data_IF_642657057718
#
_entry.id   IF_642657057718
#
_cell.length_a   1.000
_cell.length_b   1.000
_cell.length_c   1.000
_cell.angle_alpha   90.00
_cell.angle_beta   90.00
_cell.angle_gamma   90.00
#
_symmetry.space_group_name_H-M   'P 1'
#
loop_
_entity.id
_entity.type
_entity.pdbx_description
1 polymer ?
#
# COMPACT_ATOMS: atom_id res chain seq x y z
N UNK A 1 5.75 18.26 7.73
CA UNK A 1 6.50 17.03 7.08
C UNK A 1 5.57 16.99 5.75
N UNK A 2 6.70 16.51 4.77
CA UNK A 2 6.58 16.31 3.48
C UNK A 2 6.50 14.75 3.41
N UNK A 3 5.28 13.92 3.02
CA UNK A 3 5.14 12.69 3.00
C UNK A 3 4.72 12.34 1.32
N UNK A 4 5.67 11.31 1.09
CA UNK A 4 5.00 10.63 -0.20
C UNK A 4 4.55 9.24 0.24
N UNK A 5 3.16 9.08 -0.23
CA UNK A 5 2.38 7.74 -0.46
C UNK A 5 2.73 7.48 -1.43
N UNK A 6 3.51 6.10 -1.58
CA UNK A 6 3.94 5.54 -3.36
C UNK A 6 3.14 3.98 -2.79
N UNK A 7 2.16 3.78 -3.93
CA UNK A 7 1.07 2.52 -4.12
C UNK A 7 0.89 2.30 -5.09
N UNK A 8 -0.06 1.47 -5.66
CA UNK A 8 -0.70 1.02 -6.47
C UNK A 8 -2.16 1.63 -6.33
N UNK A 9 -3.21 1.02 -6.61
CA UNK A 9 -4.67 1.43 -7.00
C UNK A 9 -5.65 2.13 -5.91
N UNK A 10 -4.76 1.23 -4.80
CA UNK A 10 -5.63 1.48 -3.50
C UNK A 10 -4.99 2.67 -2.39
N UNK A 11 -3.40 2.71 -3.25
CA UNK A 11 -3.19 4.29 -2.91
C UNK A 11 -3.60 5.23 -3.74
N UNK A 12 -3.76 4.88 -4.96
CA UNK A 12 -4.60 5.89 -5.97
C UNK A 12 -5.72 6.29 -5.66
N UNK A 13 -6.56 5.52 -5.03
CA UNK A 13 -7.67 5.56 -4.62
C UNK A 13 -8.96 5.33 -5.58
N UNK A 14 -8.28 4.13 -6.19
CA UNK A 14 -9.47 3.88 -7.48
C UNK A 14 -10.88 3.48 -7.49
N UNK A 15 -11.83 3.84 -7.38
CA UNK A 15 -12.80 3.68 -7.55
C UNK A 15 -13.73 1.94 -8.38
N UNK A 16 -13.89 1.06 -7.87
CA UNK A 16 -14.07 0.06 -8.89
C UNK A 16 -15.16 -0.21 -9.66
N UNK A 17 -16.24 0.96 -9.19
CA UNK A 17 -17.45 1.25 -9.72
C UNK A 17 -17.44 2.04 -11.01
N UNK A 18 -16.58 2.96 -11.08
CA UNK A 18 -15.78 4.05 -12.58
C UNK A 18 -15.41 2.86 -13.23
N UNK A 19 -16.28 3.27 -14.50
CA UNK A 19 -15.97 2.50 -16.07
C UNK A 19 -14.79 3.52 -16.72
N UNK A 20 -14.34 4.62 -16.17
CA UNK A 20 -13.15 5.16 -16.81
C UNK A 20 -12.23 5.00 -16.40
N UNK A 21 -11.72 4.27 -15.17
CA UNK A 21 -10.55 4.15 -14.30
C UNK A 21 -10.88 5.35 -13.33
N UNK A 22 -11.57 6.22 -12.62
CA UNK A 22 -11.71 7.13 -12.19
C UNK A 22 -11.33 6.85 -10.23
N UNK A 23 -10.90 7.99 -9.70
CA UNK A 23 -11.20 7.82 -8.07
C UNK A 23 -12.01 8.11 -7.51
N UNK A 24 -12.01 7.23 -6.16
CA UNK A 24 -13.15 7.82 -5.44
C UNK A 24 -12.68 10.17 -4.74
N UNK A 25 -13.72 10.49 -4.76
CA UNK A 25 -13.37 12.13 -4.42
C UNK A 25 -12.51 11.83 -3.09
N UNK A 26 -12.10 13.45 -3.02
CA UNK A 26 -10.99 13.31 -1.90
C UNK A 26 -11.14 12.63 -0.41
N UNK A 27 -12.61 13.02 -0.08
CA UNK A 27 -13.05 13.25 1.15
C UNK A 27 -13.29 11.28 1.48
N UNK A 28 -12.57 10.59 0.72
CA UNK A 28 -13.31 8.97 0.63
C UNK A 28 -11.51 8.19 0.31
N UNK A 29 -10.39 9.72 0.10
CA UNK A 29 -9.22 8.40 -0.80
C UNK A 29 -7.91 8.59 0.82
N UNK A 30 -7.91 8.28 1.62
CA UNK A 30 -7.16 7.64 2.48
C UNK A 30 -5.35 8.73 2.87
N UNK A 31 -4.89 9.13 1.59
CA UNK A 31 -3.87 9.82 1.42
C UNK A 31 -4.43 10.90 1.59
N UNK A 32 -5.49 11.77 1.07
CA UNK A 32 -5.85 12.91 1.14
C UNK A 32 -6.71 13.16 2.97
N UNK A 33 -7.20 12.11 3.13
CA UNK A 33 -7.96 11.90 4.23
C UNK A 33 -6.50 12.33 5.41
N UNK A 34 -5.28 11.66 5.41
CA UNK A 34 -4.14 11.88 6.31
C UNK A 34 -3.47 13.22 5.86
N UNK A 35 -3.87 14.12 4.63
CA UNK A 35 -2.87 15.27 4.62
C UNK A 35 -4.16 15.92 5.88
N UNK A 36 -5.41 16.14 5.67
CA UNK A 36 -6.19 16.94 5.99
C UNK A 36 -6.00 16.41 7.69
N UNK A 37 -5.97 15.27 8.22
CA UNK A 37 -5.69 14.92 9.75
C UNK A 37 -4.55 15.54 10.05
N UNK A 38 -3.76 15.59 9.44
CA UNK A 38 -2.28 15.85 9.95
C UNK A 38 -1.88 17.24 9.63
N UNK A 39 -2.26 17.66 8.49
CA UNK A 39 -1.92 19.03 8.19
C UNK A 39 -0.36 18.93 7.57
N UNK A 40 -0.31 17.58 7.35
CA UNK A 40 1.12 17.52 6.17
C UNK A 40 0.94 17.65 4.58
N UNK A 41 2.24 17.86 4.57
CA UNK A 41 2.12 17.74 2.70
C UNK A 41 2.27 16.47 2.33
N UNK A 42 0.91 15.84 1.89
CA UNK A 42 1.06 14.78 1.63
C UNK A 42 1.02 14.43 -0.03
N UNK A 43 1.82 14.08 -0.96
CA UNK A 43 1.50 14.19 -2.35
C UNK A 43 1.65 12.46 -2.33
N UNK A 44 0.13 12.32 -2.96
CA UNK A 44 -0.52 10.51 -3.84
C UNK A 44 0.24 10.09 -4.67
N UNK A 45 1.13 9.43 -4.90
CA UNK A 45 1.87 8.84 -5.93
C UNK A 45 1.70 7.38 -6.77
N UNK A 46 0.14 6.54 -5.42
CA UNK A 46 -0.54 5.63 -6.01
C UNK A 46 -0.57 5.96 -7.80
N UNK A 47 -0.69 4.40 -8.37
CA UNK A 47 -0.81 4.33 -9.99
C UNK A 47 -1.86 2.85 -9.74
N UNK A 48 -3.04 3.13 -10.87
CA UNK A 48 -3.08 1.98 -10.84
C UNK A 48 -2.44 0.67 -11.54
N UNK A 49 -2.73 -0.79 -11.35
CA UNK A 49 -2.04 -1.66 -11.99
C UNK A 49 -0.35 -1.96 -11.41
N UNK A 50 -0.04 -0.99 -10.69
CA UNK A 50 1.38 -0.72 -10.24
C UNK A 50 1.97 -1.95 -9.49
N UNK A 51 2.92 -2.55 -10.66
CA UNK A 51 3.62 -3.99 -9.63
C UNK A 51 5.10 -3.08 -8.84
N UNK A 52 5.48 -3.70 -7.84
CA UNK A 52 7.01 -3.61 -7.64
C UNK A 52 7.88 -3.01 -8.92
N UNK A 53 8.02 -1.55 -8.83
CA UNK A 53 8.47 -1.74 -9.84
C UNK A 53 10.27 -2.05 -9.29
N UNK A 54 10.92 -2.43 -10.54
CA UNK A 54 12.76 -2.43 -10.52
C UNK A 54 13.73 -1.66 -10.13
N UNK A 55 13.18 -0.25 -10.34
CA UNK A 55 14.10 0.79 -9.89
C UNK A 55 13.47 1.72 -8.82
N UNK A 56 13.98 2.12 -7.83
CA UNK A 56 13.55 3.51 -7.00
C UNK A 56 12.78 4.36 -7.98
N UNK A 57 11.65 5.36 -7.11
CA UNK A 57 10.88 6.20 -7.66
C UNK A 57 11.48 7.66 -7.19
N UNK A 58 11.44 8.30 -8.58
CA UNK A 58 12.10 9.74 -8.07
C UNK A 58 11.43 10.64 -7.05
N UNK A 59 12.20 10.68 -5.84
CA UNK A 59 11.43 11.22 -5.07
C UNK A 59 11.58 12.29 -4.67
N UNK A 60 10.94 13.64 -4.07
CA UNK A 60 11.43 14.77 -3.67
C UNK A 60 12.43 14.96 -3.32
N UNK A 61 13.78 15.78 -2.76
CA UNK A 61 14.63 16.23 -1.95
C UNK A 61 14.35 16.30 -0.84
N UNK A 62 13.16 16.83 -0.48
CA UNK A 62 12.70 17.82 0.61
C UNK A 62 11.85 16.41 1.43
N UNK A 63 11.79 15.19 0.83
CA UNK A 63 11.11 13.79 1.30
C UNK A 63 11.40 13.65 2.91
N UNK A 64 10.54 13.71 3.73
CA UNK A 64 10.56 13.67 5.09
C UNK A 64 10.01 11.96 5.75
N UNK A 65 8.99 11.89 4.87
CA UNK A 65 8.61 10.06 4.86
C UNK A 65 8.05 9.39 3.96
N UNK A 66 8.72 8.15 3.49
CA UNK A 66 7.90 7.22 2.43
C UNK A 66 7.11 6.59 2.87
N UNK A 67 5.49 6.21 2.35
CA UNK A 67 4.84 5.19 3.21
C UNK A 67 4.86 4.82 1.70
N UNK A 68 4.94 3.58 1.85
CA UNK A 68 5.19 2.58 0.36
C UNK A 68 4.02 1.33 0.93
N UNK A 69 3.52 1.08 0.27
CA UNK A 69 2.42 -0.36 -0.09
C UNK A 69 2.16 -0.52 -1.43
N UNK A 70 2.91 -1.59 -1.80
CA UNK A 70 2.88 -2.31 -2.91
C UNK A 70 2.98 -3.78 -3.13
N UNK A 71 2.26 -4.52 -3.88
CA UNK A 71 2.87 -6.36 -3.93
C UNK A 71 1.27 -6.98 -4.51
N UNK A 72 0.35 -6.68 -4.07
CA UNK A 72 -1.01 -6.85 -4.63
C UNK A 72 -1.27 -7.20 -6.39
N UNK A 73 -0.95 -6.53 -7.09
CA UNK A 73 -0.31 -6.73 -8.62
C UNK A 73 0.39 -7.78 -8.61
N UNK A 74 1.74 -7.91 -8.38
CA UNK A 74 2.46 -8.89 -8.17
C UNK A 74 1.62 -10.12 -8.05
N UNK A 75 1.18 -10.78 -6.72
CA UNK A 75 0.34 -11.59 -6.39
C UNK A 75 -1.04 -12.31 -7.57
N UNK A 76 -2.08 -10.64 -7.78
CA UNK A 76 -2.54 -11.02 -8.67
C UNK A 76 -2.22 -11.40 -10.28
N UNK A 77 -1.07 -11.20 -10.85
CA UNK A 77 -0.26 -11.60 -11.56
C UNK A 77 0.01 -13.18 -11.97
N UNK A 78 0.29 -13.70 -10.09
CA UNK A 78 0.96 -15.13 -10.45
C UNK A 78 2.16 -14.75 -9.86
N UNK A 79 2.69 -14.04 -9.26
CA UNK A 79 4.16 -13.95 -8.68
C UNK A 79 3.85 -14.68 -6.94
N UNK A 80 4.47 -15.42 -6.56
CA UNK A 80 4.26 -15.95 -5.64
C UNK A 80 5.10 -14.83 -4.39
N UNK A 81 4.83 -14.95 -3.12
CA UNK A 81 4.68 -13.85 -2.13
C UNK A 81 6.73 -14.06 -1.95
N UNK A 82 7.42 -14.94 -2.06
CA UNK A 82 8.81 -14.80 -2.22
C UNK A 82 9.34 -14.27 -3.31
N UNK A 83 8.80 -14.44 -4.51
CA UNK A 83 9.41 -13.16 -5.64
C UNK A 83 9.02 -11.67 -5.79
N UNK A 84 7.56 -11.94 -5.03
CA UNK A 84 7.02 -10.23 -4.85
C UNK A 84 8.30 -9.64 -3.44
N UNK A 85 8.23 -10.43 -2.40
CA UNK A 85 9.28 -9.98 -1.54
C UNK A 85 10.36 -9.79 -1.72
N UNK A 86 11.22 -10.30 -3.19
CA UNK A 86 12.42 -10.30 -3.42
C UNK A 86 12.61 -9.19 -4.40
N UNK A 87 11.41 -8.66 -4.65
CA UNK A 87 11.07 -7.21 -5.69
C UNK A 87 11.37 -6.17 -4.94
N UNK A 88 10.36 -6.83 -3.78
CA UNK A 88 10.10 -5.67 -2.88
C UNK A 88 11.76 -5.28 -2.33
N UNK A 89 12.27 -6.30 -1.61
CA UNK A 89 13.57 -5.89 -1.18
C UNK A 89 14.30 -5.28 -1.82
N UNK A 90 14.90 -5.59 -3.12
CA UNK A 90 15.39 -4.85 -4.27
C UNK A 90 15.17 -3.43 -4.42
N UNK A 91 14.53 -3.49 -4.59
CA UNK A 91 13.23 -1.96 -4.42
C UNK A 91 13.83 -0.78 -2.89
N UNK A 92 13.83 -1.59 -1.64
CA UNK A 92 13.74 -0.79 -0.98
C UNK A 92 15.50 -1.00 -0.50
N UNK A 93 15.97 -1.35 -1.40
CA UNK A 93 17.55 -1.34 -1.06
C UNK A 93 17.87 0.04 -1.96
N UNK A 94 17.57 0.17 -2.98
CA UNK A 94 17.48 1.28 -3.90
C UNK A 94 17.08 2.70 -3.34
N UNK A 95 16.09 2.56 -2.53
CA UNK A 95 15.38 3.90 -2.45
C UNK A 95 16.63 4.79 -1.42
N UNK A 96 16.32 6.20 -1.98
CA UNK A 96 17.77 7.27 -1.31
C UNK A 96 17.18 7.62 0.23
N UNK A 97 16.56 7.30 0.92
CA UNK A 97 15.84 7.55 2.21
C UNK A 97 16.69 6.42 3.72
N UNK A 98 17.06 7.21 4.54
CA UNK A 98 17.21 6.15 5.86
C UNK A 98 16.02 5.61 6.01
N UNK A 99 16.28 4.43 6.81
CA UNK A 99 15.90 3.16 7.27
C UNK A 99 14.47 3.78 7.77
N UNK A 100 14.22 4.84 9.05
CA UNK A 100 13.36 5.48 9.94
C UNK A 100 12.35 6.73 8.73
N UNK A 101 12.55 6.79 7.93
CA UNK A 101 12.35 7.45 7.05
C UNK A 101 11.20 6.75 6.14
N UNK A 102 11.48 5.16 5.58
CA UNK A 102 10.26 4.57 5.10
C UNK A 102 9.52 3.96 6.28
N UNK A 103 8.24 3.73 5.98
CA UNK A 103 7.56 2.90 6.63
C UNK A 103 6.72 2.07 5.30
N UNK A 104 6.99 1.16 5.85
CA UNK A 104 6.51 -0.29 4.96
C UNK A 104 5.00 -0.87 4.95
N UNK A 105 4.48 -0.66 4.57
CA UNK A 105 2.78 -2.02 4.76
C UNK A 105 2.35 -2.82 4.02
N UNK A 106 2.57 -3.23 4.84
CA UNK A 106 1.63 -5.07 3.93
C UNK A 106 -0.01 -4.53 3.71
N UNK A 107 0.06 -4.54 2.20
CA UNK A 107 -1.43 -4.56 1.81
C UNK A 107 -2.42 -5.55 2.74
N UNK A 108 -3.67 -5.45 3.13
CA UNK A 108 -4.48 -5.48 3.55
C UNK A 108 -4.40 -7.00 3.00
N UNK A 109 -5.70 -8.54 3.31
CA UNK A 109 -5.41 -9.64 2.47
C UNK A 109 -6.49 -9.78 1.40
N UNK A 110 -6.02 -10.25 0.23
CA UNK A 110 -7.32 -9.84 -0.94
C UNK A 110 -8.55 -10.98 -0.36
N UNK A 111 -9.47 -10.81 -0.87
CA UNK A 111 -11.28 -11.94 -0.49
C UNK A 111 -11.89 -12.13 -1.87
N UNK A 112 -12.23 -13.47 -1.32
CA UNK A 112 -12.87 -13.61 -3.21
C UNK A 112 -13.84 -12.43 -3.75
N UNK A 113 -13.12 -12.54 -5.08
CA UNK A 113 -13.74 -11.07 -5.56
C UNK A 113 -13.84 -11.33 -7.52
N UNK A 114 -14.65 -10.33 -8.13
CA UNK A 114 -14.36 -10.60 -9.61
C UNK A 114 -12.72 -11.03 -9.93
N UNK A 115 -11.82 -9.92 -9.49
CA UNK A 115 -10.39 -10.24 -9.48
C UNK A 115 -9.96 -11.30 -8.92
N UNK A 116 -10.34 -12.10 -7.80
CA UNK A 116 -9.76 -12.50 -6.68
C UNK A 116 -10.44 -14.07 -6.85
N UNK A 117 -10.53 -14.97 -8.22
CA UNK A 117 -11.00 -16.31 -8.36
C UNK A 117 -10.80 -17.53 -7.60
N UNK A 118 -10.22 -17.22 -6.90
CA UNK A 118 -9.89 -18.46 -6.02
C UNK A 118 -9.04 -18.40 -4.52
N UNK A 119 -9.19 -19.10 -3.46
CA UNK A 119 -8.27 -19.24 -2.65
C UNK A 119 -7.22 -18.93 -2.36
N UNK A 120 -6.13 -19.64 -3.34
CA UNK A 120 -5.12 -19.77 -3.30
C UNK A 120 -3.96 -18.30 -3.38
N UNK A 121 -5.02 -17.27 -4.08
CA UNK A 121 -4.23 -15.67 -4.29
C UNK A 121 -4.62 -14.95 -2.91
N UNK A 122 -5.44 -15.43 -2.14
CA UNK A 122 -6.09 -14.94 -0.75
C UNK A 122 -4.60 -15.38 0.09
N UNK A 123 -4.74 -16.69 -0.05
CA UNK A 123 -3.51 -17.37 1.06
C UNK A 123 -2.08 -17.00 0.73
N UNK A 124 -2.02 -16.83 -0.60
CA UNK A 124 -0.37 -15.47 -0.87
C UNK A 124 -0.82 -14.02 -0.75
N UNK A 125 -1.62 -13.46 -0.45
CA UNK A 125 -1.53 -12.61 0.06
C UNK A 125 -0.84 -12.18 2.00
N UNK A 126 -1.94 -13.41 2.45
CA UNK A 126 -1.51 -13.29 3.83
C UNK A 126 0.33 -14.30 4.06
N UNK A 127 0.72 -14.94 3.44
CA UNK A 127 1.90 -15.62 3.24
C UNK A 127 2.87 -14.01 3.41
N UNK A 128 2.88 -13.20 1.93
CA UNK A 128 3.50 -12.07 1.63
C UNK A 128 3.74 -10.66 2.55
N UNK A 129 2.20 -10.66 3.21
CA UNK A 129 2.48 -9.73 4.25
C UNK A 129 2.77 -10.19 5.62
N UNK A 130 3.27 -11.68 6.39
CA UNK A 130 4.45 -11.88 6.62
C UNK A 130 5.62 -11.98 6.06
N UNK A 131 5.97 -12.18 4.94
CA UNK A 131 7.35 -11.96 4.14
C UNK A 131 7.86 -10.35 4.52
N UNK A 132 6.59 -9.44 4.16
CA UNK A 132 7.06 -8.26 4.27
C UNK A 132 7.47 -7.77 5.70
N UNK A 133 7.21 -8.04 6.83
CA UNK A 133 7.45 -8.25 8.37
C UNK A 133 8.97 -8.77 8.41
N UNK A 134 8.85 -9.93 8.12
CA UNK A 134 10.37 -10.44 7.89
C UNK A 134 11.68 -9.39 7.61
N UNK A 135 11.05 -9.08 6.13
CA UNK A 135 11.46 -8.15 5.49
C UNK A 135 12.42 -6.71 6.19
N UNK A 136 11.36 -6.42 6.55
CA UNK A 136 11.38 -5.42 7.07
C UNK A 136 12.06 -5.01 8.89
N UNK A 137 11.82 -6.07 9.19
CA UNK A 137 12.54 -6.62 10.46
C UNK A 137 13.99 -6.83 10.16
N UNK A 138 14.29 -7.12 8.83
CA UNK A 138 15.80 -7.60 8.63
C UNK A 138 16.54 -6.11 8.02
N UNK A 139 15.89 -5.31 7.40
CA UNK A 139 15.89 -4.21 7.15
C UNK A 139 16.61 -3.12 8.16
N UNK A 140 15.43 -2.79 9.30
CA UNK A 140 15.54 -2.39 10.23
C UNK A 140 14.70 -0.91 9.74
N UNK A 141 13.34 -1.17 8.64
CA UNK A 141 12.54 -0.75 8.37
C UNK A 141 11.14 -0.32 9.22
N UNK A 142 10.79 0.41 10.11
CA UNK A 142 9.20 0.67 10.12
C UNK A 142 8.46 0.13 9.27
N UNK A 143 7.14 -1.06 9.84
CA UNK A 143 6.50 -1.43 9.64
C UNK A 143 5.30 -1.84 10.13
N UNK A 144 4.65 -2.00 8.95
CA UNK A 144 2.47 -2.02 9.72
C UNK A 144 2.18 -3.05 8.71
N UNK A 145 1.02 -3.90 9.42
CA UNK A 145 0.41 -4.71 8.89
C UNK A 145 -1.13 -4.59 8.64
N UNK A 146 -1.43 -3.94 7.10
CA UNK A 146 -2.71 -3.36 7.03
C UNK A 146 -4.00 -4.71 7.33
N UNK A 147 -3.34 -5.61 6.77
CA UNK A 147 -4.30 -7.06 7.38
C UNK A 147 -4.70 -7.29 8.71
N UNK A 148 -4.76 -6.50 9.68
CA UNK A 148 -5.15 -6.23 11.39
C UNK A 148 -6.27 -4.97 11.20
N UNK A 149 -6.25 -4.14 10.13
CA UNK A 149 -7.14 -3.02 10.29
C UNK A 149 -8.49 -3.06 9.85
N UNK A 150 -9.09 -4.40 9.75
CA UNK A 150 -9.92 -4.25 9.43
C UNK A 150 -11.15 -3.36 7.85
N UNK A 151 -10.26 -3.34 6.90
CA UNK A 151 -10.15 -2.48 5.82
C UNK A 151 -11.75 -3.78 4.96
N UNK A 152 -12.36 -3.13 4.79
CA UNK A 152 -13.20 -3.36 3.80
C UNK A 152 -13.41 -3.40 2.45
N UNK A 153 -13.31 -4.65 1.46
CA UNK A 153 -12.74 -4.44 0.22
C UNK A 153 -14.09 -4.00 -0.39
N UNK A 154 -13.67 -3.66 -1.76
CA UNK A 154 -15.05 -4.06 -2.62
C UNK A 154 -15.70 -5.01 -3.27
N UNK A 155 -16.34 -5.27 -4.47
CA UNK A 155 -17.02 -6.48 -4.43
C UNK A 155 -15.88 -7.51 -5.11
N UNK A 156 -14.85 -6.53 -6.23
CA UNK A 156 -13.96 -7.42 -6.87
C UNK A 156 -13.15 -7.82 -5.93
N UNK A 157 -12.99 -7.64 -4.94
CA UNK A 157 -11.73 -8.51 -3.85
C UNK A 157 -10.68 -7.90 -3.43
N UNK A 158 -10.15 -6.68 -4.09
CA UNK A 158 -9.35 -6.00 -3.98
C UNK A 158 -8.93 -4.64 -3.61
N UNK A 159 -10.06 -3.51 -4.20
CA UNK A 159 -9.84 -2.08 -4.01
C UNK A 159 -10.80 -1.66 -2.79
N UNK A 160 -9.99 -1.20 -1.94
CA UNK A 160 -10.91 -0.60 -0.70
C UNK A 160 -12.22 -0.08 -1.18
N UNK A 161 -13.49 0.29 -0.82
CA UNK A 161 -14.36 0.53 -0.54
C UNK A 161 -14.07 2.46 0.20
N UNK A 162 -15.14 3.21 0.52
CA UNK A 162 -14.63 4.75 1.14
C UNK A 162 -14.70 4.37 2.43
N UNK A 163 -15.81 3.53 2.86
CA UNK A 163 -15.28 2.52 4.32
C UNK A 163 -14.00 1.87 4.47
N UNK A 164 -13.25 1.71 3.50
CA UNK A 164 -11.90 0.95 3.69
C UNK A 164 -10.95 1.92 4.17
N UNK A 165 -11.21 2.83 2.74
CA UNK A 165 -10.10 4.26 2.81
C UNK A 165 -9.83 5.23 4.38
N UNK A 166 -11.31 4.98 4.78
CA UNK A 166 -11.04 6.03 6.00
C UNK A 166 -10.84 5.07 7.36
N UNK A 167 -11.38 3.78 6.99
CA UNK A 167 -10.79 2.98 7.81
C UNK A 167 -9.21 2.85 8.09
N UNK A 168 -8.43 2.47 6.78
CA UNK A 168 -7.19 2.46 6.54
C UNK A 168 -5.96 4.04 7.34
N UNK A 169 -6.94 5.15 6.99
CA UNK A 169 -6.62 6.46 7.10
C UNK A 169 -5.92 6.44 8.73
N UNK A 170 -7.35 6.25 9.59
CA UNK A 170 -7.35 6.35 10.60
C UNK A 170 -6.54 5.39 11.78
N UNK A 171 -6.44 4.07 11.24
CA UNK A 171 -5.15 3.43 11.91
C UNK A 171 -3.39 3.81 11.09
N UNK A 172 -3.50 4.18 9.84
CA UNK A 172 -2.19 4.33 9.56
C UNK A 172 -1.87 5.85 10.47
N UNK A 173 -3.00 6.96 11.11
CA UNK A 173 -2.57 7.90 11.95
C UNK A 173 -2.20 7.44 13.17
N UNK A 174 -2.74 6.05 13.95
CA UNK A 174 -2.19 5.52 14.90
C UNK A 174 -0.83 4.70 15.20
N UNK A 175 -0.53 4.25 13.97
CA UNK A 175 0.80 3.98 14.13
C UNK A 175 1.34 5.45 13.59
N UNK A 176 1.17 6.52 12.85
CA UNK A 176 2.34 7.65 12.76
C UNK A 176 2.08 8.45 14.12
N UNK A 177 1.30 8.31 15.26
CA UNK A 177 1.08 8.68 16.49
C UNK A 177 2.39 8.08 18.01
N UNK A 178 2.81 6.63 17.02
CA UNK A 178 3.66 6.32 18.35
C UNK A 178 5.64 6.23 17.88
#
# INVERSE_FOLDING_TARGET
MNVICYGDSNTFGYDPRSWLGDRYDPDSRWVDLLAVETGWTVRNMGQNGRKIPTFSPVLPPDTDLLILMLGTNDLLQGHSPEEAAAKLEHLLTQIPLNQNQILLIAPPPMTLGDWVPNQQIIDHSHLFAQSCQTLAQRLGIPFANAGSWNITLAYDGVHFTPQGHRAFAHRLLEVLAT
#
